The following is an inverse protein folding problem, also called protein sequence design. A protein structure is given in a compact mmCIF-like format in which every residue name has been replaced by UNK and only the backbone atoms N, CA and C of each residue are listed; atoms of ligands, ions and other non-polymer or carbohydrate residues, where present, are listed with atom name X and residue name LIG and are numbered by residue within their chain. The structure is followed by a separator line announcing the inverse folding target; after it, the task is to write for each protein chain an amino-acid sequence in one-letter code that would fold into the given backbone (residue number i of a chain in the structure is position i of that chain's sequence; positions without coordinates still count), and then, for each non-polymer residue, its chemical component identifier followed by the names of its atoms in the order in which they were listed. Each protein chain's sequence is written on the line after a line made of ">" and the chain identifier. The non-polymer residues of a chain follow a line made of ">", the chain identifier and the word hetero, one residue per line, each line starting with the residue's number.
data_IF_862123218993
#
_entry.id   IF_862123218993
#
_cell.length_a   1.000
_cell.length_b   1.000
_cell.length_c   1.000
_cell.angle_alpha   90.00
_cell.angle_beta   90.00
_cell.angle_gamma   90.00
#
_symmetry.space_group_name_H-M   'P 1'
#
loop_
_entity.id
_entity.type
_entity.pdbx_description
1 polymer ?
#
# COMPACT_ATOMS: atom_id res chain seq x y z
N UNK A 1 -20.45 7.57 37.13
CA UNK A 1 -21.19 7.75 38.63
C UNK A 1 -20.59 9.22 38.98
N UNK A 2 -21.14 10.10 38.15
CA UNK A 2 -20.15 11.64 38.64
C UNK A 2 -20.77 12.00 40.07
N UNK A 3 -19.60 12.33 40.57
CA UNK A 3 -19.82 12.61 42.06
C UNK A 3 -20.51 13.30 42.93
N UNK A 4 -21.26 12.45 43.24
CA UNK A 4 -22.15 12.41 44.48
C UNK A 4 -21.94 13.66 45.56
N UNK A 5 -20.46 13.45 45.73
CA UNK A 5 -19.75 14.27 47.12
C UNK A 5 -20.19 15.91 46.36
N UNK A 6 -19.18 16.35 45.24
CA UNK A 6 -19.22 17.38 44.80
C UNK A 6 -20.38 18.51 44.74
N UNK A 7 -21.44 17.58 44.06
CA UNK A 7 -23.00 18.05 44.18
C UNK A 7 -23.58 18.68 45.63
N UNK A 8 -23.11 17.44 46.59
CA UNK A 8 -23.70 17.69 48.19
C UNK A 8 -22.81 19.05 48.67
N UNK A 9 -21.37 19.45 48.27
CA UNK A 9 -20.75 19.97 48.70
C UNK A 9 -21.20 21.86 48.24
N UNK A 10 -21.20 21.39 46.64
CA UNK A 10 -22.02 22.78 46.15
C UNK A 10 -23.28 23.10 46.84
N UNK A 11 -24.47 22.18 46.93
CA UNK A 11 -25.46 22.67 47.66
C UNK A 11 -25.28 23.12 49.32
N UNK A 12 -24.62 22.66 50.06
CA UNK A 12 -23.70 23.31 51.30
C UNK A 12 -23.33 24.87 51.25
N UNK A 13 -22.72 24.97 50.26
CA UNK A 13 -22.06 26.37 50.11
C UNK A 13 -23.55 27.18 49.18
N UNK A 14 -24.04 26.78 48.50
CA UNK A 14 -25.61 27.55 48.26
C UNK A 14 -26.49 27.98 48.98
N UNK A 15 -26.72 26.83 50.11
CA UNK A 15 -27.27 26.84 51.01
C UNK A 15 -26.54 28.10 52.59
N UNK A 16 -25.04 28.58 52.36
CA UNK A 16 -24.69 29.19 53.14
C UNK A 16 -24.14 28.47 54.11
N UNK A 17 -23.92 27.40 54.65
CA UNK A 17 -23.18 26.54 55.67
C UNK A 17 -22.10 26.61 56.08
N UNK A 18 -21.80 26.99 54.59
CA UNK A 18 -19.56 26.70 54.80
C UNK A 18 -19.30 28.17 53.91
N UNK A 19 -18.57 29.09 54.47
CA UNK A 19 -17.51 29.66 53.86
C UNK A 19 -16.92 29.97 52.44
N UNK A 20 -16.46 30.70 51.19
CA UNK A 20 -16.04 30.30 50.17
C UNK A 20 -14.78 30.05 49.99
N UNK A 21 -13.89 30.31 51.10
CA UNK A 21 -12.36 30.17 51.38
C UNK A 21 -12.69 28.29 52.15
N UNK A 22 -13.30 27.59 52.85
CA UNK A 22 -13.79 26.88 53.14
C UNK A 22 -14.29 25.82 52.25
N UNK A 23 -14.66 26.21 51.53
CA UNK A 23 -15.58 25.05 50.19
C UNK A 23 -14.54 25.02 48.78
N UNK A 24 -13.40 25.96 48.65
CA UNK A 24 -12.57 25.76 47.75
C UNK A 24 -11.08 25.05 48.76
N UNK A 25 -10.73 25.31 49.64
CA UNK A 25 -9.83 24.28 50.45
C UNK A 25 -10.79 22.85 50.54
N UNK A 26 -11.82 22.32 50.77
CA UNK A 26 -12.29 21.06 50.86
C UNK A 26 -12.05 20.57 49.19
N UNK A 27 -12.79 21.53 48.10
CA UNK A 27 -12.52 20.64 46.86
C UNK A 27 -11.13 20.92 46.22
N UNK A 28 -9.89 21.51 46.92
CA UNK A 28 -8.82 21.17 46.35
C UNK A 28 -7.96 19.91 46.81
N UNK A 29 -8.45 19.48 48.49
CA UNK A 29 -8.04 18.75 49.05
C UNK A 29 -8.60 17.43 48.61
N UNK A 30 -10.42 17.56 48.40
CA UNK A 30 -10.94 16.04 47.02
C UNK A 30 -9.94 15.92 45.86
N UNK A 31 -9.88 17.08 45.50
CA UNK A 31 -9.29 17.16 43.61
C UNK A 31 -7.62 16.43 43.72
N UNK A 32 -7.00 16.88 44.79
CA UNK A 32 -5.76 16.24 44.90
C UNK A 32 -5.72 14.93 45.55
N UNK A 33 -6.39 14.40 46.59
CA UNK A 33 -6.98 12.60 47.09
C UNK A 33 -7.25 12.01 45.92
N UNK A 34 -8.17 12.69 44.86
CA UNK A 34 -8.48 11.76 43.85
C UNK A 34 -7.54 12.02 42.96
N UNK A 35 -6.53 13.33 42.35
CA UNK A 35 -5.66 12.51 41.20
C UNK A 35 -4.61 11.75 41.78
N UNK A 36 -4.44 11.76 43.11
CA UNK A 36 -3.35 10.49 43.65
C UNK A 36 -4.20 9.26 43.83
N UNK A 37 -5.63 9.23 44.15
CA UNK A 37 -5.68 7.63 44.15
C UNK A 37 -6.04 7.71 42.52
N UNK A 38 -5.99 8.40 41.38
CA UNK A 38 -5.92 8.08 40.47
C UNK A 38 -4.41 7.76 39.96
N UNK A 39 -3.19 7.57 40.58
CA UNK A 39 -2.00 7.60 40.69
C UNK A 39 -1.67 6.22 41.11
N UNK A 40 -2.74 5.40 41.91
CA UNK A 40 -2.35 4.73 42.91
C UNK A 40 -3.17 3.27 42.42
N UNK A 41 -4.55 3.62 42.04
CA UNK A 41 -5.20 2.12 40.98
C UNK A 41 -4.20 1.90 39.86
N UNK A 42 -3.90 0.89 39.33
CA UNK A 42 -2.98 0.85 37.86
C UNK A 42 -3.80 1.15 36.71
N UNK A 43 -3.26 2.53 36.47
CA UNK A 43 -3.46 2.57 34.97
C UNK A 43 -3.06 1.58 34.13
N UNK A 44 -4.13 0.84 34.09
CA UNK A 44 -3.81 -0.40 32.82
C UNK A 44 -3.79 0.65 31.71
N UNK A 45 -2.37 1.37 31.35
CA UNK A 45 -1.02 1.02 30.62
C UNK A 45 -1.73 1.20 29.09
N UNK A 46 -1.54 2.65 28.68
CA UNK A 46 -1.45 3.61 27.93
C UNK A 46 0.08 3.00 27.44
N UNK A 47 1.10 2.24 27.95
CA UNK A 47 1.96 1.21 27.72
C UNK A 47 1.28 0.15 27.12
N UNK A 48 0.31 -0.71 27.13
CA UNK A 48 -0.27 -1.54 26.46
C UNK A 48 -0.69 -1.59 25.37
N UNK A 49 -1.72 -0.35 24.71
CA UNK A 49 -1.86 -0.04 23.80
C UNK A 49 -0.99 0.52 22.71
N UNK A 50 0.23 1.00 23.45
CA UNK A 50 1.48 1.70 22.60
C UNK A 50 2.06 0.70 22.35
N UNK A 51 2.29 -0.22 23.27
CA UNK A 51 3.17 -1.73 23.05
C UNK A 51 2.42 -2.55 22.14
N UNK A 52 0.76 -2.81 21.89
CA UNK A 52 0.43 -3.36 20.89
C UNK A 52 0.13 -2.49 19.67
N UNK A 53 0.21 -1.67 19.57
CA UNK A 53 0.29 -0.50 18.39
C UNK A 53 1.94 -0.83 17.74
N UNK A 54 2.41 -0.34 18.85
CA UNK A 54 4.11 -0.97 18.60
C UNK A 54 4.35 -2.16 18.43
N UNK A 55 3.91 -2.61 18.70
CA UNK A 55 4.20 -4.29 18.48
C UNK A 55 3.57 -4.63 17.46
N UNK A 56 2.63 -4.27 16.72
CA UNK A 56 2.24 -4.62 15.69
C UNK A 56 2.65 -3.70 14.29
N UNK A 57 2.95 -2.46 14.73
CA UNK A 57 3.71 -1.60 13.96
C UNK A 57 5.35 -2.02 13.55
N UNK A 58 5.54 -2.35 14.57
CA UNK A 58 6.95 -3.14 14.92
C UNK A 58 6.85 -4.67 14.20
N UNK A 59 6.11 -5.09 14.46
CA UNK A 59 5.61 -6.81 13.44
C UNK A 59 5.46 -6.61 12.12
N UNK A 60 4.56 -5.34 11.65
CA UNK A 60 4.34 -4.80 10.15
C UNK A 60 5.72 -4.12 9.62
N UNK A 61 6.37 -3.64 10.27
CA UNK A 61 7.67 -2.93 10.14
C UNK A 61 8.96 -3.64 9.84
N UNK A 62 8.30 -4.90 10.91
CA UNK A 62 9.78 -6.30 10.52
C UNK A 62 9.12 -6.71 9.46
N UNK A 63 8.07 -7.27 9.03
CA UNK A 63 7.22 -7.66 8.19
C UNK A 63 8.07 -7.08 6.35
N UNK A 64 8.09 -5.61 6.74
CA UNK A 64 8.37 -4.59 5.27
C UNK A 64 9.60 -4.60 5.62
N UNK A 65 10.69 -5.06 6.72
CA UNK A 65 11.96 -4.88 6.41
C UNK A 65 12.13 -6.32 6.47
N UNK A 66 11.26 -7.18 6.72
CA UNK A 66 11.76 -8.64 6.84
C UNK A 66 11.90 -8.51 4.62
N UNK A 67 10.79 -8.54 4.37
CA UNK A 67 10.65 -8.06 2.80
C UNK A 67 11.67 -6.93 2.12
N UNK A 68 12.18 -6.25 2.78
CA UNK A 68 12.99 -5.15 2.30
C UNK A 68 14.78 -5.86 2.74
N UNK A 69 14.99 -6.88 4.24
CA UNK A 69 16.32 -7.26 4.04
C UNK A 69 16.02 -8.66 2.64
N UNK A 70 14.83 -9.10 2.41
CA UNK A 70 14.47 -10.28 1.16
C UNK A 70 15.14 -9.67 -0.08
N UNK A 71 14.69 -8.18 0.03
CA UNK A 71 15.09 -7.55 -1.27
C UNK A 71 16.46 -7.27 -1.19
N UNK A 72 16.92 -6.95 -0.10
CA UNK A 72 18.37 -6.68 0.38
C UNK A 72 19.26 -7.72 0.20
N UNK A 73 18.99 -9.28 0.61
CA UNK A 73 19.22 -10.11 0.55
C UNK A 73 19.00 -10.76 -0.96
N UNK A 74 18.03 -10.90 -1.64
CA UNK A 74 18.15 -10.90 -3.46
C UNK A 74 19.12 -10.17 -3.76
N UNK A 75 19.53 -8.87 -3.88
CA UNK A 75 20.52 -7.87 -3.85
C UNK A 75 21.35 -7.99 -3.58
N UNK A 76 21.78 -8.57 -2.23
CA UNK A 76 23.38 -9.19 -1.97
C UNK A 76 23.46 -10.83 -2.87
N UNK A 77 22.50 -11.77 -2.79
CA UNK A 77 22.59 -12.96 -3.66
C UNK A 77 23.24 -12.09 -5.20
N UNK A 78 22.43 -11.28 -5.70
CA UNK A 78 22.34 -11.06 -7.43
C UNK A 78 23.61 -10.25 -7.11
N UNK A 79 24.11 -9.86 -6.74
CA UNK A 79 25.57 -8.99 -6.61
C UNK A 79 26.98 -9.74 -6.37
N UNK A 80 26.36 -11.20 -5.07
CA UNK A 80 27.33 -11.95 -5.30
C UNK A 80 27.37 -12.91 -6.55
N UNK A 81 26.32 -13.19 -7.41
CA UNK A 81 26.33 -14.03 -8.34
C UNK A 81 26.87 -13.34 -9.50
N UNK A 82 26.51 -12.14 -9.41
CA UNK A 82 27.41 -11.16 -10.77
C UNK A 82 28.54 -10.94 -10.77
N UNK A 83 29.44 -11.12 -9.43
CA UNK A 83 30.72 -11.23 -9.88
C UNK A 83 31.79 -12.43 -10.34
N UNK A 84 31.16 -13.23 -10.24
CA UNK A 84 31.75 -14.55 -10.30
C UNK A 84 31.85 -14.82 -11.79
N UNK A 85 30.80 -14.86 -12.77
CA UNK A 85 30.93 -15.38 -13.95
C UNK A 85 30.46 -14.60 -15.36
N UNK A 86 31.19 -14.56 -16.48
CA UNK A 86 30.64 -13.62 -17.54
C UNK A 86 29.28 -13.78 -18.31
N UNK A 87 28.09 -12.98 -18.22
CA UNK A 87 27.05 -13.63 -18.72
C UNK A 87 26.76 -13.37 -20.49
N UNK A 88 26.17 -14.22 -21.02
CA UNK A 88 26.03 -14.37 -22.21
C UNK A 88 24.70 -13.44 -22.60
N UNK A 89 25.46 -12.88 -24.02
CA UNK A 89 24.21 -11.85 -24.54
C UNK A 89 23.20 -12.80 -25.25
N UNK A 90 22.14 -13.47 -25.17
CA UNK A 90 20.95 -13.86 -25.99
C UNK A 90 20.34 -12.51 -27.07
N UNK A 91 20.01 -12.58 -28.02
CA UNK A 91 18.89 -12.13 -28.79
C UNK A 91 18.70 -12.94 -30.07
N UNK A 92 17.17 -12.80 -29.97
CA UNK A 92 16.47 -13.91 -31.35
C UNK A 92 15.74 -12.54 -31.43
N UNK A 93 15.24 -13.15 -33.00
CA UNK A 93 13.98 -12.68 -33.85
C UNK A 93 13.38 -13.86 -34.05
N UNK A 94 12.34 -14.26 -33.52
CA UNK A 94 11.60 -14.96 -33.96
C UNK A 94 10.48 -15.69 -32.39
N UNK A 95 10.73 -16.94 -32.33
CA UNK A 95 10.59 -17.83 -31.64
C UNK A 95 11.19 -18.52 -31.21
N UNK A 96 11.69 -18.27 -29.92
CA UNK A 96 12.76 -18.94 -29.35
C UNK A 96 13.08 -19.62 -28.01
N UNK A 97 13.38 -20.38 -27.63
CA UNK A 97 13.29 -21.18 -26.16
C UNK A 97 14.73 -20.84 -25.44
N UNK A 98 14.18 -20.21 -24.06
CA UNK A 98 16.01 -19.74 -23.62
C UNK A 98 15.58 -21.10 -22.10
N UNK A 99 16.96 -21.84 -21.91
CA UNK A 99 17.42 -22.21 -20.99
C UNK A 99 17.22 -21.63 -19.48
N UNK A 100 17.27 -22.14 -18.04
CA UNK A 100 17.37 -21.61 -16.99
C UNK A 100 18.98 -20.92 -17.29
N UNK A 101 19.56 -19.85 -16.55
CA UNK A 101 21.00 -19.52 -16.45
C UNK A 101 21.26 -17.75 -16.55
N UNK A 102 22.28 -17.70 -16.25
CA UNK A 102 22.73 -16.14 -16.34
C UNK A 102 22.67 -15.49 -17.58
N UNK A 103 22.80 -14.37 -18.02
CA UNK A 103 22.70 -13.85 -18.86
C UNK A 103 23.13 -12.31 -19.20
N UNK A 104 23.92 -11.56 -19.53
CA UNK A 104 23.88 -9.82 -19.54
C UNK A 104 22.92 -9.63 -19.92
N UNK A 105 22.38 -9.74 -21.02
CA UNK A 105 21.56 -9.08 -21.72
C UNK A 105 20.70 -10.34 -22.87
N UNK A 106 19.32 -9.73 -22.64
CA UNK A 106 18.55 -10.94 -23.07
C UNK A 106 17.55 -9.81 -24.05
N UNK A 107 17.50 -10.25 -25.44
CA UNK A 107 16.70 -9.48 -26.52
C UNK A 107 15.89 -10.55 -27.21
N UNK A 108 14.88 -10.24 -27.34
CA UNK A 108 13.84 -11.36 -28.05
C UNK A 108 12.94 -10.22 -28.81
N UNK A 109 12.53 -10.33 -30.02
CA UNK A 109 11.66 -9.30 -30.90
C UNK A 109 10.38 -9.96 -31.01
N UNK A 110 10.30 -11.49 -31.08
CA UNK A 110 9.00 -12.31 -31.33
C UNK A 110 9.00 -12.78 -29.60
N UNK A 111 8.77 -14.26 -30.21
CA UNK A 111 8.40 -15.19 -28.72
C UNK A 111 9.56 -15.51 -28.22
N UNK A 112 9.87 -15.55 -26.57
CA UNK A 112 10.44 -16.04 -26.48
C UNK A 112 9.91 -16.79 -25.22
N UNK A 113 10.39 -18.45 -24.83
CA UNK A 113 9.95 -19.03 -23.92
C UNK A 113 10.83 -19.11 -23.34
N UNK A 114 10.90 -19.35 -21.89
CA UNK A 114 11.62 -19.20 -21.03
C UNK A 114 11.79 -20.54 -19.75
N UNK A 115 12.12 -21.52 -19.61
CA UNK A 115 12.05 -23.08 -19.23
C UNK A 115 12.48 -22.66 -18.28
N UNK A 116 12.93 -22.12 -17.60
CA UNK A 116 13.34 -22.30 -15.71
C UNK A 116 13.87 -20.70 -14.84
N UNK A 117 14.58 -20.84 -13.99
CA UNK A 117 14.78 -19.56 -13.60
C UNK A 117 16.06 -18.68 -14.76
N UNK A 118 15.90 -17.70 -14.51
CA UNK A 118 16.60 -16.50 -15.00
C UNK A 118 16.95 -15.70 -14.57
N UNK A 119 18.39 -15.09 -14.77
CA UNK A 119 19.06 -14.25 -14.15
C UNK A 119 19.61 -13.20 -15.31
N UNK A 120 19.34 -12.37 -14.73
CA UNK A 120 19.73 -10.93 -16.06
C UNK A 120 20.00 -9.63 -15.89
N UNK A 121 21.08 -8.94 -16.58
CA UNK A 121 21.18 -8.00 -16.19
C UNK A 121 20.10 -6.91 -17.23
N UNK A 122 19.34 -7.35 -18.09
CA UNK A 122 18.67 -6.43 -18.75
C UNK A 122 17.96 -7.39 -19.92
N UNK A 123 16.44 -7.21 -19.69
CA UNK A 123 16.17 -8.08 -20.28
C UNK A 123 14.71 -6.68 -21.56
N UNK A 124 14.69 -7.10 -22.55
CA UNK A 124 13.71 -6.07 -23.81
C UNK A 124 13.49 -7.36 -24.32
N UNK A 125 11.73 -7.87 -24.04
CA UNK A 125 11.09 -8.28 -25.34
C UNK A 125 10.12 -7.44 -26.21
N UNK A 126 9.99 -7.39 -27.11
CA UNK A 126 8.96 -6.83 -27.99
C UNK A 126 7.44 -7.28 -28.63
N UNK A 127 7.53 -9.35 -27.97
CA UNK A 127 6.66 -9.43 -28.33
C UNK A 127 6.11 -10.54 -27.20
N UNK A 128 5.84 -11.63 -27.33
CA UNK A 128 5.37 -12.35 -26.06
C UNK A 128 6.58 -13.16 -25.17
N UNK A 129 6.40 -13.08 -24.28
CA UNK A 129 7.59 -13.47 -22.92
C UNK A 129 6.51 -14.22 -21.87
N UNK A 130 6.75 -15.92 -22.24
CA UNK A 130 6.49 -17.14 -21.39
C UNK A 130 7.60 -17.46 -20.41
N UNK A 131 7.34 -17.03 -19.03
CA UNK A 131 8.16 -18.12 -18.26
C UNK A 131 7.56 -18.88 -17.20
N UNK A 132 8.17 -19.84 -17.38
CA UNK A 132 7.97 -21.20 -16.08
C UNK A 132 8.58 -20.71 -14.77
N UNK A 133 9.77 -20.37 -14.65
CA UNK A 133 10.39 -19.50 -13.19
C UNK A 133 10.30 -18.49 -13.10
N UNK A 134 11.08 -17.83 -12.27
CA UNK A 134 11.38 -16.84 -11.36
C UNK A 134 12.09 -16.23 -12.65
N UNK A 135 12.24 -14.56 -12.77
CA UNK A 135 12.72 -13.40 -13.33
C UNK A 135 13.21 -12.43 -12.31
N UNK A 136 14.82 -12.83 -12.03
CA UNK A 136 15.89 -11.95 -11.58
C UNK A 136 16.41 -11.18 -12.37
N UNK A 137 16.10 -10.07 -12.35
CA UNK A 137 16.79 -8.71 -13.83
C UNK A 137 17.47 -7.37 -12.65
N UNK A 138 18.85 -7.29 -12.96
CA UNK A 138 19.27 -6.67 -12.15
C UNK A 138 18.94 -5.22 -12.34
N UNK A 139 18.73 -4.66 -13.79
CA UNK A 139 18.90 -3.09 -14.01
C UNK A 139 17.26 -2.74 -14.60
N UNK A 140 16.77 -3.76 -15.75
CA UNK A 140 15.65 -3.14 -16.08
C UNK A 140 14.56 -4.42 -17.34
N UNK A 141 13.91 -4.37 -16.75
CA UNK A 141 12.79 -5.36 -17.84
C UNK A 141 11.87 -4.60 -18.40
N UNK A 142 12.02 -4.82 -20.01
CA UNK A 142 10.95 -3.71 -20.78
C UNK A 142 10.31 -5.02 -21.50
N UNK A 143 8.71 -5.54 -21.51
CA UNK A 143 8.20 -6.02 -22.21
C UNK A 143 6.92 -5.07 -22.88
N UNK A 144 7.27 -5.12 -24.20
CA UNK A 144 5.62 -4.46 -25.20
C UNK A 144 5.05 -5.68 -25.81
N UNK A 145 4.35 -6.11 -25.07
CA UNK A 145 3.42 -6.91 -25.89
C UNK A 145 2.81 -8.33 -24.55
N UNK A 146 2.52 -9.00 -24.33
CA UNK A 146 1.97 -9.95 -23.81
C UNK A 146 3.21 -11.06 -23.04
N UNK A 147 3.06 -11.00 -21.71
CA UNK A 147 4.10 -11.08 -20.81
C UNK A 147 3.30 -12.51 -19.53
N UNK A 148 3.54 -13.51 -19.50
CA UNK A 148 3.25 -14.39 -18.53
C UNK A 148 4.50 -15.34 -17.96
N UNK A 149 4.34 -14.71 -16.46
CA UNK A 149 5.19 -15.14 -15.52
C UNK A 149 4.89 -16.46 -14.69
N UNK A 150 5.10 -17.41 -14.35
CA UNK A 150 4.50 -18.68 -13.87
C UNK A 150 4.82 -18.19 -12.34
N UNK A 151 6.36 -17.55 -11.92
CA UNK A 151 7.33 -17.43 -10.58
C UNK A 151 7.32 -15.75 -10.51
N UNK A 152 8.40 -15.38 -9.46
CA UNK A 152 8.44 -14.26 -8.92
C UNK A 152 9.05 -13.36 -10.08
N UNK A 153 9.24 -12.23 -9.73
CA UNK A 153 9.59 -11.34 -10.61
C UNK A 153 10.41 -10.45 -9.85
N UNK A 154 11.79 -10.22 -9.97
CA UNK A 154 12.55 -9.09 -8.99
C UNK A 154 13.51 -8.02 -9.94
N UNK A 155 13.33 -7.28 -9.86
CA UNK A 155 13.76 -6.39 -10.93
C UNK A 155 14.04 -4.99 -10.38
N UNK A 156 15.06 -3.83 -10.68
CA UNK A 156 15.10 -2.36 -10.47
C UNK A 156 14.37 -1.85 -11.01
N UNK A 157 14.09 -1.87 -12.48
CA UNK A 157 12.81 -0.79 -13.05
C UNK A 157 12.23 -1.99 -13.74
N UNK A 158 10.93 -1.97 -14.24
CA UNK A 158 9.89 -2.72 -15.11
C UNK A 158 9.07 -1.79 -15.90
N UNK A 159 8.85 -1.94 -16.96
CA UNK A 159 7.75 -1.28 -17.73
C UNK A 159 7.70 -2.44 -18.97
N UNK A 160 6.02 -2.89 -18.44
CA UNK A 160 5.56 -3.76 -19.46
C UNK A 160 4.38 -2.92 -19.93
N UNK A 161 3.75 -3.69 -21.15
CA UNK A 161 2.92 -2.49 -22.28
C UNK A 161 2.48 -4.02 -22.57
N UNK A 162 0.64 -3.80 -22.24
CA UNK A 162 0.00 -4.75 -23.00
C UNK A 162 -0.56 -5.73 -22.40
N UNK A 163 -0.51 -6.98 -22.13
CA UNK A 163 -1.35 -7.78 -21.01
C UNK A 163 0.03 -8.31 -20.02
N UNK A 164 -0.20 -7.98 -19.17
CA UNK A 164 1.02 -8.37 -17.67
C UNK A 164 0.39 -9.58 -16.78
N UNK A 165 0.99 -10.53 -16.81
CA UNK A 165 0.47 -11.44 -15.67
C UNK A 165 1.52 -12.20 -15.38
N UNK A 166 1.40 -12.09 -14.04
CA UNK A 166 2.93 -12.70 -13.31
C UNK A 166 2.15 -13.45 -11.59
N UNK A 167 2.64 -14.03 -10.91
CA UNK A 167 2.21 -14.09 -9.70
C UNK A 167 2.87 -13.19 -8.45
N UNK A 168 4.28 -12.44 -8.10
CA UNK A 168 4.67 -11.51 -7.39
C UNK A 168 5.43 -10.72 -7.98
N UNK A 169 5.63 -9.84 -7.98
CA UNK A 169 5.80 -8.58 -9.03
C UNK A 169 7.12 -7.53 -7.49
N UNK A 170 8.66 -7.31 -7.51
CA UNK A 170 9.45 -7.08 -6.65
C UNK A 170 10.52 -6.11 -7.26
N UNK A 171 10.09 -4.57 -7.05
CA UNK A 171 10.49 -3.60 -7.80
C UNK A 171 10.94 -2.40 -7.17
N UNK A 172 12.11 -1.52 -7.76
CA UNK A 172 11.99 -0.48 -7.06
C UNK A 172 11.08 0.69 -8.09
N UNK A 173 10.84 0.50 -9.10
CA UNK A 173 10.17 1.57 -10.36
C UNK A 173 8.84 0.24 -11.55
N UNK A 174 7.98 0.33 -10.74
CA UNK A 174 6.97 -0.52 -11.46
C UNK A 174 6.06 0.19 -12.43
N UNK A 175 6.32 0.19 -13.18
CA UNK A 175 5.44 1.00 -14.98
C UNK A 175 4.56 -0.63 -15.41
N UNK A 176 3.75 -0.19 -15.55
CA UNK A 176 2.64 -1.45 -15.88
C UNK A 176 1.34 -0.44 -17.14
N UNK A 177 1.23 -1.11 -17.73
CA UNK A 177 0.60 -0.27 -18.63
C UNK A 177 -0.54 -1.20 -19.49
N UNK A 178 -1.83 -1.20 -19.55
CA UNK A 178 -2.95 -2.43 -20.25
C UNK A 178 -3.51 -2.87 -19.53
N UNK A 179 -3.96 -4.45 -19.78
CA UNK A 179 -4.28 -5.63 -18.75
C UNK A 179 -3.28 -6.14 -17.65
N UNK A 180 -3.31 -6.09 -16.81
CA UNK A 180 -2.56 -6.56 -15.48
C UNK A 180 -3.41 -7.58 -14.81
N UNK A 181 -2.66 -8.45 -14.42
CA UNK A 181 -2.97 -9.57 -13.90
C UNK A 181 -1.92 -9.89 -12.51
N UNK A 182 -2.07 -9.92 -11.22
CA UNK A 182 -0.75 -9.62 -11.00
C UNK A 182 -1.23 -10.04 -8.90
N UNK A 183 -0.70 -11.24 -8.41
CA UNK A 183 -1.32 -11.41 -7.07
C UNK A 183 -0.81 -10.32 -6.29
N UNK A 184 0.41 -10.07 -5.83
CA UNK A 184 1.14 -8.86 -5.21
C UNK A 184 2.15 -8.17 -5.91
N UNK A 185 2.08 -7.19 -5.82
CA UNK A 185 2.78 -5.88 -6.12
C UNK A 185 3.89 -5.41 -5.01
N UNK A 186 5.17 -5.40 -4.83
CA UNK A 186 5.53 -4.67 -4.12
C UNK A 186 6.64 -3.69 -5.14
N UNK A 187 6.94 -2.38 -4.99
CA UNK A 187 7.52 -1.64 -4.66
C UNK A 187 8.10 0.50 -4.59
N UNK A 188 9.07 1.28 -4.47
CA UNK A 188 9.01 2.57 -3.91
C UNK A 188 7.37 3.25 -5.45
N UNK A 189 7.79 2.99 -6.44
CA UNK A 189 7.24 4.02 -7.52
C UNK A 189 6.03 3.04 -8.20
N UNK A 190 4.94 2.57 -7.96
CA UNK A 190 4.38 1.80 -8.83
C UNK A 190 3.10 2.77 -9.28
N UNK A 191 3.36 2.97 -10.99
CA UNK A 191 2.34 3.45 -11.94
C UNK A 191 1.47 1.79 -12.68
N UNK A 192 0.46 2.07 -12.25
CA UNK A 192 -0.44 1.35 -13.22
C UNK A 192 -1.85 2.30 -14.00
N UNK A 193 -1.26 1.52 -14.96
CA UNK A 193 -2.61 2.16 -16.23
C UNK A 193 -3.17 1.17 -16.85
N UNK A 194 -4.65 1.68 -16.87
CA UNK A 194 -5.62 0.46 -17.76
C UNK A 194 -6.69 -0.26 -16.88
N UNK A 195 -6.26 -1.67 -16.83
CA UNK A 195 -7.51 -2.51 -16.11
C UNK A 195 -5.91 -3.33 -15.18
N UNK A 196 -6.65 -3.14 -13.85
CA UNK A 196 -5.65 -4.04 -12.99
C UNK A 196 -6.58 -5.26 -12.00
N UNK A 197 -6.47 -6.37 -12.22
CA UNK A 197 -7.04 -7.33 -11.41
C UNK A 197 -5.30 -7.67 -10.09
N UNK A 198 -5.19 -7.09 -8.58
CA UNK A 198 -4.29 -7.41 -7.76
C UNK A 198 -4.91 -8.16 -7.04
N UNK A 199 -4.21 -8.53 -6.03
CA UNK A 199 -4.80 -8.72 -4.47
C UNK A 199 -4.31 -7.53 -3.30
N UNK A 200 -2.69 -7.56 -3.20
CA UNK A 200 -1.63 -6.84 -2.86
C UNK A 200 -1.17 -5.85 -3.50
N UNK A 201 -1.39 -4.80 -3.18
CA UNK A 201 -0.51 -3.73 -4.23
C UNK A 201 0.25 -2.72 -2.81
N UNK A 202 1.82 -2.80 -2.36
CA UNK A 202 2.26 -1.83 -1.29
C UNK A 202 3.48 -1.43 -2.20
N UNK A 203 3.48 -0.02 -1.83
CA UNK A 203 4.70 0.94 -2.63
C UNK A 203 4.30 2.63 -1.82
N UNK A 204 5.44 3.01 -1.80
CA UNK A 204 5.53 4.28 -1.09
C UNK A 204 4.80 5.17 -2.23
N UNK A 205 5.15 5.53 -3.38
CA UNK A 205 4.29 6.08 -4.58
C UNK A 205 3.23 5.70 -5.03
N UNK A 206 2.17 5.40 -4.92
CA UNK A 206 1.21 4.39 -6.10
C UNK A 206 0.23 5.75 -6.76
N UNK A 207 0.20 5.30 -7.82
CA UNK A 207 -0.27 5.88 -9.28
C UNK A 207 -1.20 4.77 -9.99
N UNK A 208 -2.31 4.96 -10.19
CA UNK A 208 -3.28 3.76 -10.93
C UNK A 208 -4.33 4.88 -11.71
N UNK A 209 -4.13 5.01 -12.94
CA UNK A 209 -4.77 5.25 -13.91
C UNK A 209 -5.78 4.53 -14.71
N UNK A 210 -6.92 4.33 -13.70
CA UNK A 210 -8.52 3.67 -14.51
C UNK A 210 -8.96 4.04 -16.01
N UNK A 211 -8.59 2.74 -16.45
CA UNK A 211 -9.62 2.97 -17.81
C UNK A 211 -10.47 2.51 -17.49
N UNK A 212 -11.39 2.15 -18.87
CA UNK A 212 -12.92 1.99 -19.01
C UNK A 212 -13.65 0.55 -18.85
N UNK A 213 -12.56 -0.13 -18.31
CA UNK A 213 -13.14 -1.57 -17.36
C UNK A 213 -12.47 -1.55 -16.20
N UNK A 214 -13.66 -2.59 -15.14
CA UNK A 214 -13.66 -2.31 -13.94
C UNK A 214 -12.24 -2.91 -13.23
N UNK A 215 -11.65 -2.51 -12.60
CA UNK A 215 -10.76 -2.79 -11.81
C UNK A 215 -10.54 -3.41 -10.30
N UNK A 216 -10.25 -4.58 -10.05
CA UNK A 216 -10.35 -5.50 -8.49
C UNK A 216 -8.72 -5.37 -7.90
N UNK A 217 -9.09 -4.68 -6.57
CA UNK A 217 -7.77 -4.88 -5.97
C UNK A 217 -8.40 -5.14 -4.55
N UNK A 218 -7.92 -6.29 -3.76
CA UNK A 218 -8.53 -6.45 -2.18
C UNK A 218 -7.91 -5.53 -1.44
N UNK A 219 -6.16 -5.02 -1.59
CA UNK A 219 -5.62 -4.38 -0.60
C UNK A 219 -4.60 -3.42 -1.28
N UNK A 220 -4.61 -1.97 -1.25
CA UNK A 220 -3.40 -0.88 -1.27
C UNK A 220 -2.63 -0.61 -0.43
N UNK A 221 -2.16 -0.73 -0.12
CA UNK A 221 -1.22 0.24 1.02
C UNK A 221 0.05 1.03 0.34
N UNK A 222 0.47 1.92 0.72
CA UNK A 222 0.90 3.18 0.52
C UNK A 222 1.32 4.49 1.10
N UNK A 223 2.56 4.99 1.18
CA UNK A 223 2.47 6.63 1.36
C UNK A 223 1.28 7.81 1.07
N UNK A 224 2.00 7.70 -0.54
CA UNK A 224 0.98 8.49 -1.55
C UNK A 224 -0.22 7.95 -2.86
N UNK A 225 -1.36 7.70 -2.47
CA UNK A 225 -1.82 6.72 -3.04
C UNK A 225 -2.63 7.93 -3.98
N UNK A 226 -2.63 7.89 -5.79
CA UNK A 226 -3.36 8.30 -6.25
C UNK A 226 -4.47 7.41 -7.30
N UNK A 227 -5.26 7.47 -7.23
CA UNK A 227 -6.47 6.94 -8.15
C UNK A 227 -7.31 7.82 -8.93
N UNK A 228 -6.95 8.17 -10.15
CA UNK A 228 -7.94 8.45 -11.32
C UNK A 228 -8.06 7.77 -12.32
N UNK A 229 -9.12 8.48 -12.62
CA UNK A 229 -9.82 7.70 -13.60
C UNK A 229 -9.42 8.81 -14.92
N UNK A 230 -8.69 8.00 -16.35
CA UNK A 230 -8.94 8.78 -17.36
C UNK A 230 -9.86 9.20 -18.37
N UNK A 231 -9.68 10.52 -18.01
CA UNK A 231 -11.02 11.48 -18.35
C UNK A 231 -10.65 12.10 -19.43
N UNK A 232 -11.11 11.59 -20.99
CA UNK A 232 -11.05 11.70 -22.28
C UNK A 232 -11.48 13.35 -22.03
N UNK A 233 -11.08 13.95 -23.00
CA UNK A 233 -11.32 15.35 -23.55
C UNK A 233 -13.42 15.93 -23.60
N UNK A 234 -13.83 14.65 -24.04
CA UNK A 234 -15.43 14.72 -24.24
C UNK A 234 -16.07 13.22 -23.55
N UNK A 235 -15.48 12.27 -23.14
CA UNK A 235 -16.08 11.10 -22.39
C UNK A 235 -16.12 11.10 -20.62
N UNK A 236 -17.20 11.24 -20.06
CA UNK A 236 -17.02 10.55 -18.82
C UNK A 236 -16.29 9.16 -18.83
N UNK A 237 -16.01 9.40 -17.34
CA UNK A 237 -14.68 8.28 -16.70
C UNK A 237 -16.04 6.90 -16.47
N UNK A 238 -16.02 5.87 -17.26
CA UNK A 238 -16.83 4.55 -16.68
C UNK A 238 -15.63 3.86 -16.42
N UNK A 239 -14.31 4.16 -15.52
CA UNK A 239 -13.80 3.19 -14.72
C UNK A 239 -13.97 3.18 -13.92
N UNK A 240 -13.95 1.90 -12.61
CA UNK A 240 -14.17 2.25 -11.42
C UNK A 240 -13.26 0.81 -10.71
N UNK A 241 -12.53 1.21 -9.59
CA UNK A 241 -11.92 0.84 -8.86
C UNK A 241 -12.33 -0.61 -7.73
N UNK A 242 -12.89 -1.45 -7.84
CA UNK A 242 -13.31 -2.00 -6.51
C UNK A 242 -11.90 -2.74 -5.20
N UNK A 243 -11.98 -1.80 -4.18
CA UNK A 243 -11.41 -2.16 -3.21
C UNK A 243 -11.28 -2.79 -1.66
N UNK A 244 -10.84 -3.57 -1.21
CA UNK A 244 -11.62 -3.93 0.58
C UNK A 244 -10.86 -2.91 1.11
N UNK A 245 -9.56 -2.68 1.36
CA UNK A 245 -9.21 -2.42 1.90
C UNK A 245 -8.65 -0.64 1.14
N UNK A 246 -8.01 0.42 1.83
CA UNK A 246 -6.94 1.21 1.40
C UNK A 246 -6.45 2.22 2.02
N UNK A 247 -4.88 1.98 2.69
CA UNK A 247 -4.45 2.78 3.85
C UNK A 247 -3.52 3.18 3.08
N UNK A 248 -3.09 4.30 3.65
CA UNK A 248 -1.79 5.50 3.62
C UNK A 248 -1.85 6.65 4.17
N UNK A 249 -1.11 7.44 4.09
CA UNK A 249 -1.08 8.96 4.54
C UNK A 249 -1.31 10.05 3.68
N UNK A 250 -1.54 9.88 2.44
CA UNK A 250 -2.02 10.82 1.75
C UNK A 250 -3.13 10.17 0.69
N UNK A 251 -3.91 10.17 0.64
CA UNK A 251 -5.05 9.59 -0.20
C UNK A 251 -5.73 9.87 -1.43
N UNK A 252 -5.78 10.13 -2.16
CA UNK A 252 -6.42 11.26 -3.22
C UNK A 252 -6.93 10.22 -4.57
N UNK A 253 -8.67 9.66 -4.40
CA UNK A 253 -9.41 8.90 -5.06
C UNK A 253 -10.27 9.14 -6.00
N UNK A 254 -10.35 8.66 -7.19
CA UNK A 254 -12.02 8.78 -7.74
C UNK A 254 -12.13 7.72 -8.07
N UNK A 255 -13.72 7.58 -8.15
CA UNK A 255 -14.28 6.39 -8.82
C UNK A 255 -13.97 5.26 -8.50
N UNK A 256 -13.96 5.41 -7.06
CA UNK A 256 -13.68 3.96 -5.86
C UNK A 256 -14.35 3.36 -5.31
N UNK A 257 -14.71 2.08 -5.36
CA UNK A 257 -15.60 1.30 -4.15
C UNK A 257 -14.56 0.95 -3.52
N UNK A 258 -14.94 1.49 -2.05
CA UNK A 258 -13.96 0.74 -0.86
C UNK A 258 -14.65 0.28 0.24
N UNK A 259 -14.09 -0.73 0.65
CA UNK A 259 -15.14 -1.02 2.15
C UNK A 259 -14.54 -0.41 3.23
N UNK A 260 -13.35 0.19 3.38
CA UNK A 260 -12.29 1.06 4.52
C UNK A 260 -11.46 1.48 3.25
N UNK A 261 -11.61 3.09 4.23
CA UNK A 261 -9.97 4.02 3.39
C UNK A 261 -9.68 4.59 4.83
N UNK A 262 -8.51 4.60 4.55
CA UNK A 262 -7.96 5.00 6.47
C UNK A 262 -6.74 5.21 5.58
N UNK A 263 -6.40 7.16 6.42
CA UNK A 263 -5.19 7.63 6.41
C UNK A 263 -5.37 8.82 7.17
N UNK A 264 -3.94 9.96 6.95
CA UNK A 264 -3.56 11.22 7.71
C UNK A 264 -4.57 12.14 6.91
N UNK A 265 -4.29 12.32 5.51
CA UNK A 265 -4.79 13.14 4.72
C UNK A 265 -5.93 12.56 3.37
N UNK A 266 -6.81 12.47 3.73
CA UNK A 266 -7.98 11.79 2.29
C UNK A 266 -8.81 12.74 1.99
N UNK A 267 -8.47 12.49 0.20
CA UNK A 267 -9.10 13.44 -0.76
C UNK A 267 -9.81 12.42 -1.34
N UNK A 268 -11.54 12.47 -1.00
CA UNK A 268 -12.67 11.61 -1.78
C UNK A 268 -13.09 12.16 -3.43
N UNK A 269 -12.38 11.94 -4.16
CA UNK A 269 -13.12 12.25 -5.38
C UNK A 269 -14.44 11.65 -5.81
N UNK A 270 -14.85 12.33 -7.45
CA UNK A 270 -16.55 12.15 -7.55
C UNK A 270 -16.43 10.42 -7.76
N UNK A 271 -17.48 10.04 -7.76
CA UNK A 271 -18.15 8.69 -7.99
C UNK A 271 -17.32 7.74 -6.95
N UNK A 272 -17.10 8.08 -5.92
CA UNK A 272 -16.20 7.04 -4.89
C UNK A 272 -17.55 6.61 -4.11
N UNK A 273 -17.56 5.59 -3.50
CA UNK A 273 -18.50 4.72 -2.61
C UNK A 273 -17.63 4.48 -1.88
N UNK A 274 -18.19 4.22 -0.75
CA UNK A 274 -17.12 3.97 0.78
C UNK A 274 -18.00 3.74 1.78
N UNK A 275 -17.56 2.60 2.29
CA UNK A 275 -17.96 1.88 4.02
C UNK A 275 -17.87 2.75 4.66
N UNK A 276 -16.25 2.44 5.01
CA UNK A 276 -15.87 3.42 6.41
C UNK A 276 -14.35 4.46 5.67
N UNK A 277 -15.20 5.63 6.43
CA UNK A 277 -13.38 5.98 6.18
C UNK A 277 -13.06 6.55 7.01
N UNK A 278 -11.69 6.45 7.51
CA UNK A 278 -11.05 7.41 8.48
C UNK A 278 -10.40 7.95 8.46
N UNK A 279 -9.92 9.24 8.94
CA UNK A 279 -8.72 10.23 8.73
C UNK A 279 -8.86 11.59 9.51
N UNK A 280 -7.58 11.55 9.82
CA UNK A 280 -7.67 12.77 10.53
C UNK A 280 -8.15 14.71 9.80
N UNK A 281 -7.39 14.54 8.74
CA UNK A 281 -8.24 14.95 7.16
C UNK A 281 -8.71 14.61 6.22
N UNK A 282 -10.08 15.67 5.69
CA UNK A 282 -10.75 14.42 5.00
C UNK A 282 -10.97 15.71 3.66
N UNK A 283 -11.29 15.76 2.35
CA UNK A 283 -12.08 16.59 1.81
C UNK A 283 -12.55 15.64 0.92
N UNK A 284 -14.71 15.82 1.07
CA UNK A 284 -15.25 14.56 0.55
C UNK A 284 -16.02 15.73 -0.59
N UNK A 285 -16.05 15.04 -2.02
CA UNK A 285 -16.66 15.64 -2.81
C UNK A 285 -18.55 15.59 -2.73
N UNK A 286 -19.45 16.32 -3.32
CA UNK A 286 -20.86 16.18 -2.95
C UNK A 286 -20.86 14.73 -3.96
N UNK A 287 -20.40 14.36 -4.69
CA UNK A 287 -20.69 13.50 -5.81
C UNK A 287 -20.51 12.00 -5.24
N UNK A 288 -19.54 12.19 -4.22
CA UNK A 288 -19.37 10.76 -3.34
C UNK A 288 -20.42 10.27 -2.44
N UNK A 289 -20.25 8.69 -1.90
CA UNK A 289 -21.55 8.27 -0.75
C UNK A 289 -20.47 7.63 0.07
N UNK A 290 -19.90 8.18 1.11
CA UNK A 290 -19.84 7.64 2.53
C UNK A 290 -20.59 7.13 3.66
N UNK A 291 -20.42 6.37 3.91
CA UNK A 291 -21.24 5.46 5.28
C UNK A 291 -21.20 5.85 6.79
N UNK A 292 -20.08 5.71 6.78
CA UNK A 292 -19.34 5.98 8.30
C UNK A 292 -18.01 6.84 8.04
N UNK A 293 -17.95 8.09 8.78
CA UNK A 293 -17.11 8.58 8.90
C UNK A 293 -16.41 8.80 10.00
N UNK A 294 -14.99 8.37 10.13
CA UNK A 294 -14.56 8.64 11.51
C UNK A 294 -13.31 9.71 11.49
N UNK A 295 -13.53 10.40 12.54
CA UNK A 295 -12.46 11.31 12.65
C UNK A 295 -11.02 10.43 13.18
N UNK A 296 -9.74 10.11 13.46
CA UNK A 296 -8.73 10.07 14.41
C UNK A 296 -8.56 11.64 14.98
#
# INVERSE_FOLDING_TARGET
>A
MEDEFINKLREKYEKGEISRETYEDILKRYLEERNEKIQEEPEKSESEEKDVADFVEKTIETAMKSVDMAMKEVDMELKKEFSSKEGRNYKCAGSCVLGPGRYDYISASGSLMITGDVIAERISVSGALKSEGSIKVKTSLRCAGATKINGDVIVESISAAGVFRAKKVFGETVKLSGAIDVEKIKGESVQIGGFVSAEYIYGEEIRIKLSKKKSRVEEIHGEEIEIECERGFFRKCSGRLEAKRIEGEEIRIESVIADVVEGESVIVGDGCVIGRLEAEDMKISKNSKVKEVVRK
#
